data_IF_581599893809
#
_entry.id   IF_581599893809
#
_cell.length_a   1.000
_cell.length_b   1.000
_cell.length_c   1.000
_cell.angle_alpha   90.00
_cell.angle_beta   90.00
_cell.angle_gamma   90.00
#
_symmetry.space_group_name_H-M   'P 1'
#
loop_
_entity.id
_entity.type
_entity.pdbx_description
1 polymer ?
#
# COMPACT_ATOMS: atom_id res chain seq x y z
N UNK A 1 -6.15 1.44 -5.28
CA UNK A 1 -5.72 0.69 -4.34
C UNK A 1 -5.69 1.54 -3.16
N UNK A 2 -6.28 1.19 -1.90
CA UNK A 2 -6.03 2.26 -0.36
C UNK A 2 -4.80 1.89 0.85
N UNK A 3 -4.06 2.72 1.09
CA UNK A 3 -2.97 2.43 2.39
C UNK A 3 -3.71 3.06 3.22
N UNK A 4 -3.74 2.12 4.32
CA UNK A 4 -4.44 3.00 5.79
C UNK A 4 -3.33 2.89 7.13
N UNK A 5 -2.57 3.73 7.41
CA UNK A 5 -1.99 4.12 7.80
C UNK A 5 -2.69 4.06 9.80
N UNK A 6 -2.24 3.16 10.93
CA UNK A 6 -2.21 4.49 12.06
C UNK A 6 -1.81 5.66 12.36
N UNK A 7 -2.38 6.57 13.38
CA UNK A 7 -2.26 8.02 13.02
C UNK A 7 -0.60 8.18 13.75
N UNK A 8 0.44 7.54 14.28
CA UNK A 8 1.81 7.53 14.48
C UNK A 8 2.63 6.96 12.49
N UNK A 9 2.03 6.84 11.65
CA UNK A 9 2.21 5.90 10.72
C UNK A 9 2.80 7.01 9.69
N UNK A 10 3.60 7.00 9.09
CA UNK A 10 4.10 7.93 7.60
C UNK A 10 4.34 7.18 6.59
N UNK A 11 3.72 6.83 5.61
CA UNK A 11 3.60 5.91 4.24
C UNK A 11 4.61 6.98 3.25
N UNK A 12 6.07 6.30 3.34
CA UNK A 12 7.31 7.03 2.40
C UNK A 12 7.38 6.33 1.19
N UNK A 13 7.35 5.25 0.62
CA UNK A 13 7.28 4.71 -0.54
C UNK A 13 6.48 3.67 -0.94
N UNK A 14 5.89 3.62 -2.06
CA UNK A 14 5.19 2.25 -2.79
C UNK A 14 5.42 2.39 -4.43
N UNK A 15 5.04 1.37 -4.34
CA UNK A 15 6.11 0.52 -6.07
C UNK A 15 4.22 0.04 -6.31
N UNK A 16 4.03 0.08 -7.44
CA UNK A 16 3.17 -0.77 -8.25
C UNK A 16 3.68 -1.30 -9.28
N UNK A 17 3.49 -2.62 -9.75
CA UNK A 17 4.19 -3.48 -10.72
C UNK A 17 2.93 -4.10 -11.39
N UNK A 18 2.55 -3.30 -12.94
CA UNK A 18 1.51 -4.17 -13.70
C UNK A 18 2.23 -4.75 -14.44
N UNK A 19 0.63 -6.07 -14.93
CA UNK A 19 0.90 -7.51 -15.77
C UNK A 19 1.71 -7.05 -17.17
N UNK A 20 2.14 -5.87 -17.53
CA UNK A 20 3.39 -5.60 -18.28
C UNK A 20 4.10 -5.29 -18.01
N UNK A 21 4.54 -5.20 -16.96
CA UNK A 21 6.15 -5.71 -16.37
C UNK A 21 6.26 -3.95 -16.19
N UNK A 22 5.74 -2.96 -16.04
CA UNK A 22 5.69 -1.60 -15.86
C UNK A 22 5.74 -1.25 -14.28
N UNK A 23 6.41 -0.39 -13.37
CA UNK A 23 6.32 -0.08 -12.35
C UNK A 23 6.75 1.18 -12.17
N UNK A 24 5.46 1.53 -11.02
CA UNK A 24 5.64 3.29 -11.09
C UNK A 24 5.51 3.14 -9.25
N UNK A 25 7.04 3.79 -8.91
CA UNK A 25 7.42 4.07 -7.90
C UNK A 25 6.87 5.49 -7.39
N UNK A 26 6.51 5.80 -6.06
CA UNK A 26 6.41 7.05 -5.40
C UNK A 26 6.93 6.90 -4.38
N UNK A 27 8.16 7.81 -3.98
CA UNK A 27 8.85 8.25 -2.80
C UNK A 27 8.50 9.75 -2.06
N UNK A 28 7.41 10.12 -1.66
CA UNK A 28 7.24 10.87 -0.50
C UNK A 28 6.57 10.58 0.59
N UNK A 29 6.81 11.80 1.98
CA UNK A 29 6.38 11.30 3.22
C UNK A 29 4.22 11.84 2.58
N UNK A 30 3.59 10.58 2.89
CA UNK A 30 2.14 10.52 2.73
C UNK A 30 1.35 10.69 3.17
N UNK A 31 2.06 10.79 4.74
CA UNK A 31 1.16 10.52 6.30
C UNK A 31 0.59 9.63 5.99
N UNK A 32 -0.40 9.43 6.79
CA UNK A 32 -1.23 7.67 7.23
C UNK A 32 -2.03 7.30 6.31
N UNK A 33 -2.36 8.01 5.02
CA UNK A 33 -3.28 7.21 4.22
C UNK A 33 -3.16 7.54 2.56
N UNK A 34 -2.84 6.62 1.80
CA UNK A 34 -2.97 7.20 0.31
C UNK A 34 -3.84 6.14 -0.41
N UNK A 35 -4.04 7.00 -1.77
CA UNK A 35 -5.09 6.27 -2.11
C UNK A 35 -4.80 6.38 -3.99
N UNK A 36 -4.85 6.05 -4.74
CA UNK A 36 -5.00 5.66 -6.45
C UNK A 36 -5.68 4.38 -7.04
N UNK A 37 -6.65 5.27 -8.14
CA UNK A 37 -6.50 3.93 -8.90
C UNK A 37 -5.95 3.66 -10.05
N UNK A 38 -6.09 2.05 -10.22
CA UNK A 38 -4.70 1.64 -11.17
C UNK A 38 -5.90 0.75 -11.84
N UNK A 39 -5.60 1.41 -13.15
CA UNK A 39 -6.10 1.20 -14.49
C UNK A 39 -5.07 0.10 -15.08
N UNK A 40 -5.45 -1.24 -15.77
CA UNK A 40 -4.61 -2.28 -15.77
C UNK A 40 -5.56 -3.29 -16.42
N UNK A 41 -4.57 -4.48 -17.50
CA UNK A 41 -5.12 -5.23 -18.41
C UNK A 41 -5.22 -6.54 -17.53
N UNK A 42 -3.47 -6.78 -17.05
CA UNK A 42 -3.60 -8.18 -16.56
C UNK A 42 -3.33 -8.47 -15.17
N UNK A 43 -3.88 -7.35 -14.35
CA UNK A 43 -3.63 -7.27 -13.24
C UNK A 43 -2.21 -6.29 -12.87
N UNK A 44 -2.48 -6.26 -11.59
CA UNK A 44 -1.03 -5.82 -10.56
C UNK A 44 -0.41 -5.74 -9.68
N UNK A 45 0.57 -5.99 -8.88
CA UNK A 45 1.13 -6.22 -7.48
C UNK A 45 0.94 -4.33 -6.81
N UNK A 46 1.15 -4.18 -5.55
CA UNK A 46 1.85 -3.09 -4.98
C UNK A 46 2.13 -3.33 -3.68
N UNK A 47 2.78 -3.04 -3.40
CA UNK A 47 3.85 -2.79 -1.91
C UNK A 47 4.23 -1.37 -1.47
N UNK A 48 4.32 -1.31 -0.31
CA UNK A 48 4.12 -0.26 0.37
C UNK A 48 5.08 -0.44 1.58
N UNK A 49 6.13 0.77 2.10
CA UNK A 49 6.67 0.76 3.35
C UNK A 49 6.38 2.00 3.84
N UNK A 50 6.07 1.78 5.10
CA UNK A 50 6.10 3.46 6.16
C UNK A 50 6.86 3.06 7.37
N UNK A 51 7.37 4.42 7.80
CA UNK A 51 7.82 4.20 9.33
C UNK A 51 6.24 4.59 10.30
N UNK A 52 6.91 4.49 11.63
CA UNK A 52 6.62 4.62 13.38
C UNK A 52 7.44 6.30 13.15
N UNK A 53 6.33 7.19 13.51
CA UNK A 53 6.81 8.52 13.59
C UNK A 53 7.08 9.10 15.27
N UNK A 54 6.49 7.99 15.55
CA UNK A 54 6.60 8.23 17.71
C UNK A 54 7.36 7.33 18.39
N UNK A 55 8.25 6.71 17.58
CA UNK A 55 8.65 5.08 18.23
C UNK A 55 7.76 3.87 19.25
N UNK A 56 6.83 4.41 19.08
CA UNK A 56 5.96 2.96 19.01
C UNK A 56 5.60 2.38 18.38
N UNK A 57 5.00 1.22 17.89
CA UNK A 57 4.27 0.18 17.04
C UNK A 57 3.17 1.36 16.45
N UNK A 58 2.92 0.64 15.11
CA UNK A 58 2.00 1.43 14.05
C UNK A 58 1.38 0.41 13.59
N UNK A 59 0.09 0.80 12.49
CA UNK A 59 -0.04 -0.39 11.60
C UNK A 59 -0.14 0.21 10.26
N UNK A 60 -0.30 -0.37 9.37
CA UNK A 60 -0.43 -0.54 8.16
C UNK A 60 -1.29 -1.21 7.29
N UNK A 61 -2.18 -0.82 6.66
CA UNK A 61 -3.44 -1.88 6.12
C UNK A 61 -3.24 -1.68 4.14
N UNK A 62 -2.80 -2.60 3.81
CA UNK A 62 -3.28 -2.48 2.48
C UNK A 62 -4.73 -3.09 1.68
N UNK A 63 -5.32 -2.17 0.99
CA UNK A 63 -6.34 -2.88 0.47
C UNK A 63 -6.43 -2.86 -1.62
N UNK A 64 -7.01 -3.34 -2.21
CA UNK A 64 -7.11 -3.67 -3.65
C UNK A 64 -8.98 -3.75 -3.40
N UNK A 65 -9.63 -2.27 -3.63
CA UNK A 65 -11.07 -2.20 -3.93
C UNK A 65 -11.32 -1.90 -5.23
N UNK A 66 -11.98 -2.70 -5.70
CA UNK A 66 -12.86 -3.27 -6.66
C UNK A 66 -14.51 -3.20 -6.81
N UNK A 67 -14.92 -1.98 -7.52
CA UNK A 67 -16.47 -2.37 -7.70
C UNK A 67 -16.74 -1.62 -6.07
N UNK A 68 -16.29 -1.00 -5.37
CA UNK A 68 -16.44 -0.29 -3.76
C UNK A 68 -16.23 -1.72 -3.18
N UNK A 69 -16.19 -2.60 -3.42
CA UNK A 69 -15.40 -4.25 -2.50
C UNK A 69 -14.20 -4.05 -2.09
N UNK A 70 -13.78 -4.48 -1.02
CA UNK A 70 -12.54 -5.23 -0.45
C UNK A 70 -12.37 -6.51 -1.34
N UNK A 71 -11.33 -6.57 -1.99
CA UNK A 71 -11.06 -7.82 -2.66
C UNK A 71 -9.68 -8.50 -2.25
N UNK A 72 -8.59 -8.08 -1.72
CA UNK A 72 -7.59 -8.18 -0.67
C UNK A 72 -7.01 -6.86 -0.13
N UNK A 73 -6.48 -7.61 0.53
CA UNK A 73 -6.29 -7.06 2.33
C UNK A 73 -4.84 -7.40 2.32
N UNK A 74 -3.56 -6.74 2.85
CA UNK A 74 -2.80 -6.85 3.30
C UNK A 74 -2.80 -6.04 4.90
N UNK A 75 -1.68 -6.89 5.94
CA UNK A 75 -1.86 -5.67 7.05
C UNK A 75 -0.23 -6.26 7.71
N UNK A 76 0.40 -4.89 8.33
CA UNK A 76 1.54 -5.25 8.54
C UNK A 76 1.57 -4.34 10.32
N UNK A 77 2.47 -4.80 11.27
CA UNK A 77 2.32 -4.24 12.67
C UNK A 77 3.38 -4.21 13.43
N UNK A 78 4.07 -2.97 14.03
CA UNK A 78 5.11 -3.21 14.48
C UNK A 78 5.80 -1.74 14.15
N UNK A 79 7.22 -1.87 14.48
CA UNK A 79 8.02 -0.71 14.17
C UNK A 79 8.50 -0.33 12.76
N UNK A 80 8.88 -1.42 12.21
CA UNK A 80 8.79 -1.53 10.60
C UNK A 80 7.53 -1.92 9.59
N UNK A 81 7.17 -1.07 9.13
CA UNK A 81 5.45 -1.62 8.52
C UNK A 81 6.18 -1.51 6.99
N UNK A 82 5.41 -2.90 6.42
CA UNK A 82 5.68 -3.42 5.21
C UNK A 82 4.10 -4.17 4.78
N UNK A 83 3.47 -4.27 3.77
CA UNK A 83 2.49 -4.58 3.12
C UNK A 83 2.62 -4.56 1.79
N UNK A 84 1.68 -5.99 0.97
CA UNK A 84 1.80 -6.21 -0.51
C UNK A 84 0.86 -6.72 -0.95
N UNK A 85 -0.22 -6.42 -2.10
CA UNK A 85 -1.27 -6.92 -2.25
C UNK A 85 -1.26 -7.50 -4.15
N UNK A 86 -1.81 -8.13 -4.36
CA UNK A 86 -1.38 -8.63 -5.85
C UNK A 86 -2.98 -9.20 -6.32
N UNK A 87 -3.51 -8.68 -7.43
CA UNK A 87 -4.65 -9.35 -8.39
C UNK A 87 -4.05 -10.18 -8.95
N UNK A 88 -2.67 -10.37 -9.15
CA UNK A 88 -2.14 -11.61 -10.03
C UNK A 88 -3.29 -13.22 -9.76
N UNK A 89 -3.47 -13.76 -10.85
CA UNK A 89 -3.60 -15.17 -10.05
C UNK A 89 -2.63 -16.39 -10.53
#
# INVERSE_FOLDING_TARGET
MKLIGSSNVDIQQIAITKGDGTTETFMEDYGNSWEREITTKNGFSAEANARVTDGKSGKLEAQIIKDGKVIKTSNSEGPILLVSVSTFQ
#
